data_IF_688851477795
#
_entry.id   IF_688851477795
#
_cell.length_a   1.000
_cell.length_b   1.000
_cell.length_c   1.000
_cell.angle_alpha   90.00
_cell.angle_beta   90.00
_cell.angle_gamma   90.00
#
_symmetry.space_group_name_H-M   'P 1'
#
loop_
_entity.id
_entity.type
_entity.pdbx_description
1 polymer ?
#
# COMPACT_ATOMS: atom_id res chain seq x y z
N UNK A 1 -7.31 -9.47 -24.70
CA UNK A 1 -6.00 -8.88 -25.28
C UNK A 1 -5.32 -8.54 -24.48
N UNK A 2 -3.77 -8.75 -24.66
CA UNK A 2 -2.45 -7.99 -23.74
C UNK A 2 -3.01 -6.40 -23.61
N UNK A 3 -3.35 -5.78 -24.25
CA UNK A 3 -3.71 -4.41 -23.87
C UNK A 3 -5.00 -4.12 -22.07
N UNK A 4 -5.62 -5.29 -22.55
CA UNK A 4 -6.32 -4.82 -21.19
C UNK A 4 -5.82 -5.46 -20.05
N UNK A 5 -4.86 -6.52 -20.27
CA UNK A 5 -4.39 -6.65 -19.14
C UNK A 5 -3.13 -5.28 -18.40
N UNK A 6 -2.52 -5.29 -19.55
CA UNK A 6 -1.57 -3.73 -19.59
C UNK A 6 -2.65 -2.34 -18.58
N UNK A 7 -3.90 -2.37 -19.10
CA UNK A 7 -4.50 -1.17 -18.58
C UNK A 7 -4.96 -1.45 -17.13
N UNK A 8 -5.20 -2.42 -16.75
CA UNK A 8 -5.59 -3.31 -15.15
C UNK A 8 -4.57 -2.98 -14.35
N UNK A 9 -3.16 -3.54 -15.26
CA UNK A 9 -1.93 -3.68 -14.32
C UNK A 9 -1.77 -2.20 -13.84
N UNK A 10 -1.70 -0.78 -14.88
CA UNK A 10 -1.32 0.30 -14.73
C UNK A 10 -2.74 1.13 -13.95
N UNK A 11 -3.94 0.74 -13.72
CA UNK A 11 -4.67 1.24 -12.76
C UNK A 11 -4.67 0.90 -11.30
N UNK A 12 -4.64 -0.41 -11.42
CA UNK A 12 -3.55 -1.23 -10.11
C UNK A 12 -2.64 -0.70 -9.38
N UNK A 13 -1.81 -0.47 -10.37
CA UNK A 13 -0.29 0.32 -9.92
C UNK A 13 -0.16 1.84 -9.21
N UNK A 14 -1.18 2.39 -10.00
CA UNK A 14 -1.60 3.89 -9.96
C UNK A 14 -2.22 4.27 -8.84
N UNK A 15 -3.34 2.85 -8.26
CA UNK A 15 -4.00 3.37 -7.17
C UNK A 15 -3.12 3.06 -5.87
N UNK A 16 -2.28 2.10 -5.73
CA UNK A 16 -1.16 2.04 -5.34
C UNK A 16 -0.18 3.39 -4.56
N UNK A 17 0.12 3.90 -5.38
CA UNK A 17 0.66 5.25 -5.76
C UNK A 17 -0.09 6.19 -4.98
N UNK A 18 -1.01 6.21 -5.26
CA UNK A 18 -2.05 7.36 -4.46
C UNK A 18 -2.26 7.02 -3.09
N UNK A 19 -2.48 5.81 -2.91
CA UNK A 19 -2.00 5.35 -1.28
C UNK A 19 -0.81 5.85 -0.71
N UNK A 20 -0.25 6.17 -1.44
CA UNK A 20 1.82 6.71 -0.80
C UNK A 20 2.09 5.30 -0.94
N UNK A 21 2.23 4.08 -1.70
CA UNK A 21 3.23 2.69 -1.66
C UNK A 21 4.17 2.96 -2.58
N UNK A 22 5.60 2.91 -2.17
CA UNK A 22 6.66 3.58 -2.89
C UNK A 22 6.83 2.35 -4.06
N UNK A 23 6.26 2.85 -5.18
CA UNK A 23 6.89 1.45 -6.83
C UNK A 23 7.17 2.02 -7.18
N UNK A 24 8.24 2.52 -7.29
CA UNK A 24 9.24 3.38 -8.07
C UNK A 24 10.02 2.57 -9.26
N UNK A 25 9.96 1.19 -9.25
CA UNK A 25 11.32 0.61 -10.27
C UNK A 25 10.21 -0.96 -10.95
N UNK A 26 9.03 -0.21 -11.25
CA UNK A 26 7.99 -1.26 -11.18
C UNK A 26 7.32 -1.20 -12.34
N UNK A 27 7.30 -1.49 -13.73
CA UNK A 27 6.26 -0.80 -14.95
C UNK A 27 5.15 -2.42 -15.15
N UNK A 28 3.63 -2.07 -15.55
CA UNK A 28 2.87 -2.84 -16.26
C UNK A 28 3.20 -3.92 -16.79
N UNK A 29 4.01 -3.73 -17.94
CA UNK A 29 4.79 -4.75 -18.90
C UNK A 29 5.33 -5.52 -17.95
N UNK A 30 5.78 -5.61 -17.00
CA UNK A 30 6.94 -6.71 -16.35
C UNK A 30 6.18 -7.37 -15.66
N UNK A 31 4.97 -7.28 -14.93
CA UNK A 31 3.88 -8.72 -14.42
C UNK A 31 3.24 -8.77 -15.44
N UNK A 32 2.72 -7.97 -16.71
CA UNK A 32 1.92 -8.66 -17.53
C UNK A 32 2.72 -9.80 -18.45
N UNK A 33 4.27 -9.33 -18.50
CA UNK A 33 5.08 -10.52 -19.04
C UNK A 33 5.10 -11.00 -18.00
N UNK A 34 5.06 -11.56 -16.78
CA UNK A 34 5.81 -12.19 -15.87
C UNK A 34 7.07 -12.22 -15.41
N UNK A 35 7.09 -11.60 -14.86
CA UNK A 35 8.71 -11.42 -14.23
C UNK A 35 8.40 -11.67 -12.93
N UNK A 36 8.75 -12.73 -12.29
CA UNK A 36 8.74 -13.28 -11.51
C UNK A 36 9.40 -12.93 -10.20
N UNK A 37 10.53 -11.95 -10.40
CA UNK A 37 11.66 -11.28 -9.18
C UNK A 37 10.62 -9.86 -9.37
N UNK A 38 10.37 -8.91 -9.76
CA UNK A 38 8.96 -8.35 -9.70
C UNK A 38 7.77 -8.65 -9.66
N UNK A 39 7.78 -9.55 -9.71
CA UNK A 39 5.93 -10.24 -9.60
C UNK A 39 5.91 -10.31 -7.30
N UNK A 40 7.23 -10.95 -7.01
CA UNK A 40 7.12 -11.09 -5.85
C UNK A 40 7.76 -9.50 -5.15
N UNK A 41 7.92 -8.91 -5.63
CA UNK A 41 8.35 -7.89 -5.02
C UNK A 41 7.13 -6.73 -5.22
N UNK A 42 6.26 -6.84 -6.05
CA UNK A 42 5.05 -6.28 -5.48
C UNK A 42 4.25 -6.93 -4.85
N UNK A 43 3.75 -8.15 -4.60
CA UNK A 43 3.35 -8.57 -3.53
C UNK A 43 4.22 -8.13 -2.20
N UNK A 44 5.54 -8.49 -2.17
CA UNK A 44 5.72 -7.89 -0.99
C UNK A 44 5.82 -6.58 -0.49
N UNK A 45 5.51 -5.50 -1.38
CA UNK A 45 5.90 -4.29 -1.09
C UNK A 45 4.01 -4.23 -0.55
N UNK A 46 3.01 -4.73 -1.07
CA UNK A 46 1.27 -4.69 -1.24
C UNK A 46 1.15 -5.37 0.59
N UNK A 47 1.65 -6.01 1.01
CA UNK A 47 1.17 -6.43 2.09
C UNK A 47 2.16 -6.16 3.10
N UNK A 48 3.56 -5.47 2.93
CA UNK A 48 4.19 -4.39 3.89
C UNK A 48 3.17 -3.50 4.14
N UNK A 49 2.59 -2.54 2.71
CA UNK A 49 2.21 -1.45 2.93
C UNK A 49 0.93 -1.42 3.88
N UNK A 50 0.20 -2.67 3.88
CA UNK A 50 -1.04 -2.76 4.19
C UNK A 50 -0.61 -3.10 5.80
N UNK A 51 0.42 -3.76 6.70
CA UNK A 51 0.64 -4.15 7.34
C UNK A 51 1.11 -2.95 8.32
N UNK A 52 1.89 -1.98 7.76
CA UNK A 52 2.54 -0.80 7.92
C UNK A 52 1.36 0.35 8.51
N UNK A 53 0.31 0.50 7.60
CA UNK A 53 -1.18 1.30 7.86
C UNK A 53 -2.20 0.67 9.07
N UNK A 54 -1.88 -0.91 8.75
CA UNK A 54 -2.89 -1.05 10.55
C UNK A 54 -2.09 -0.81 11.30
N UNK A 55 -1.07 -0.47 11.69
CA UNK A 55 -0.32 -0.78 13.10
C UNK A 55 -0.36 1.73 13.19
N UNK A 56 -0.36 2.34 12.12
CA UNK A 56 -0.66 3.56 12.33
C UNK A 56 -1.34 3.78 12.55
N UNK A 57 -2.82 2.97 12.25
CA UNK A 57 -4.25 3.47 12.97
C UNK A 57 -4.39 3.45 14.10
N UNK A 58 -3.94 2.07 15.14
CA UNK A 58 -3.53 1.75 15.72
C UNK A 58 -3.21 2.63 17.04
N UNK A 59 -2.17 3.25 16.61
CA UNK A 59 -1.62 3.93 17.43
C UNK A 59 -2.33 5.25 17.79
N UNK A 60 -2.44 5.97 16.76
CA UNK A 60 -3.84 6.89 16.02
C UNK A 60 -4.96 7.08 17.07
N UNK A 61 -5.48 6.00 17.17
CA UNK A 61 -6.52 5.47 18.04
C UNK A 61 -6.18 5.61 19.55
N UNK A 62 -5.31 4.86 19.72
CA UNK A 62 -4.75 5.36 21.36
C UNK A 62 -4.33 6.00 21.58
N UNK A 63 -3.68 6.95 20.59
CA UNK A 63 -3.42 8.01 21.19
C UNK A 63 -4.51 8.92 21.85
N UNK A 64 -5.36 9.12 20.58
CA UNK A 64 -6.61 9.87 20.68
C UNK A 64 -7.75 9.85 21.78
N UNK A 65 -7.34 8.25 22.30
CA UNK A 65 -7.83 7.91 23.79
C UNK A 65 -7.32 8.14 24.43
N UNK A 66 -6.20 8.09 25.25
CA UNK A 66 -5.10 8.72 25.84
C UNK A 66 -5.24 10.26 26.04
N UNK A 67 -5.45 10.94 24.69
CA UNK A 67 -5.61 12.31 25.47
C UNK A 67 -6.97 12.78 26.03
N UNK A 68 -7.70 12.16 25.77
CA UNK A 68 -9.00 12.53 26.28
C UNK A 68 -9.26 12.09 27.33
N UNK A 69 -8.50 11.67 28.46
CA UNK A 69 -8.37 10.86 29.89
C UNK A 69 -7.78 11.87 30.64
N UNK A 70 -6.68 12.28 30.10
CA UNK A 70 -5.95 13.22 30.73
C UNK A 70 -6.17 14.29 30.70
N UNK A 71 -7.74 15.24 30.18
CA UNK A 71 -8.09 16.86 30.28
C UNK A 71 -8.91 17.05 31.58
N UNK A 72 -9.28 15.73 32.27
CA UNK A 72 -10.40 15.53 33.33
C UNK A 72 -9.76 16.05 34.78
N UNK A 73 -8.33 15.71 34.63
CA UNK A 73 -7.85 15.52 36.17
C UNK A 73 -6.98 17.09 36.81
N UNK A 74 -8.08 17.78 36.21
CA UNK A 74 -7.44 19.56 37.00
C UNK A 74 -9.41 19.67 37.85
#
# INVERSE_FOLDING_TARGET
>A
MRIHQLENVSKALRFLCAQGAHIENLGAQDIVDGNPRLTLGLIWTIILHFQKRKMTSIVDVQYRDSSSHGMFDC
#
